data_IF_919834968224
#
_entry.id   IF_919834968224
#
_cell.length_a   1.000
_cell.length_b   1.000
_cell.length_c   1.000
_cell.angle_alpha   90.00
_cell.angle_beta   90.00
_cell.angle_gamma   90.00
#
_symmetry.space_group_name_H-M   'P 1'
#
loop_
_entity.id
_entity.type
_entity.pdbx_description
1 polymer ?
#
# COMPACT_ATOMS: atom_id res chain seq x y z
N UNK A 1 -8.03 -7.87 -60.26
CA UNK A 1 -8.59 -8.20 -59.07
C UNK A 1 -7.74 -9.30 -58.74
N UNK A 2 -6.54 -8.66 -57.41
CA UNK A 2 -6.72 -8.79 -56.61
C UNK A 2 -5.49 -8.85 -56.06
N UNK A 3 -4.18 -7.95 -56.64
CA UNK A 3 -3.17 -7.92 -55.52
C UNK A 3 -2.24 -6.75 -54.86
N UNK A 4 -3.58 -6.21 -54.78
CA UNK A 4 -3.43 -4.42 -53.94
C UNK A 4 -3.54 -4.87 -52.21
N UNK A 5 -4.14 -6.22 -52.21
CA UNK A 5 -4.68 -6.50 -51.02
C UNK A 5 -3.67 -7.16 -49.96
N UNK A 6 -3.06 -8.11 -50.53
CA UNK A 6 -2.40 -8.69 -49.29
C UNK A 6 -1.15 -7.72 -48.85
N UNK A 7 -0.61 -6.51 -49.47
CA UNK A 7 0.00 -6.20 -48.84
C UNK A 7 -0.50 -5.00 -48.25
N UNK A 8 -1.46 -4.77 -48.01
CA UNK A 8 -2.18 -3.44 -47.62
C UNK A 8 -2.32 -4.67 -46.16
N UNK A 9 -2.97 -5.35 -46.16
CA UNK A 9 -3.42 -6.48 -45.19
C UNK A 9 -2.73 -6.86 -44.40
N UNK A 10 -1.06 -6.82 -44.87
CA UNK A 10 -0.21 -7.38 -43.68
C UNK A 10 0.58 -6.25 -42.86
N UNK A 11 0.68 -4.68 -44.20
CA UNK A 11 0.84 -3.49 -43.31
C UNK A 11 0.14 -3.27 -42.34
N UNK A 12 -1.65 -3.08 -42.36
CA UNK A 12 -2.43 -2.96 -41.68
C UNK A 12 -2.54 -3.88 -40.36
N UNK A 13 -2.14 -5.09 -40.33
CA UNK A 13 -2.30 -6.19 -38.91
C UNK A 13 -0.84 -6.07 -38.76
N UNK A 14 0.41 -5.25 -39.32
CA UNK A 14 1.99 -5.12 -38.40
C UNK A 14 1.27 -3.99 -37.72
N UNK A 15 0.71 -2.68 -38.46
CA UNK A 15 0.20 -1.76 -37.28
C UNK A 15 -0.65 -1.73 -36.48
N UNK A 16 -1.76 -2.76 -36.77
CA UNK A 16 -2.16 -3.13 -35.60
C UNK A 16 -2.03 -3.67 -34.53
N UNK A 17 -0.77 -5.17 -34.63
CA UNK A 17 0.23 -5.47 -33.79
C UNK A 17 0.92 -4.60 -32.82
N UNK A 18 1.58 -3.57 -33.79
CA UNK A 18 2.41 -2.65 -33.45
C UNK A 18 1.58 -1.67 -32.51
N UNK A 19 0.61 -1.18 -32.81
CA UNK A 19 -0.19 -0.42 -31.57
C UNK A 19 -0.47 -1.05 -30.90
N UNK A 20 -1.03 -2.25 -30.71
CA UNK A 20 -1.42 -3.65 -29.33
C UNK A 20 0.26 -3.35 -28.33
N UNK A 21 1.25 -3.81 -28.98
CA UNK A 21 1.82 -3.40 -28.16
C UNK A 21 3.09 -2.47 -27.95
N UNK A 22 2.51 -1.67 -28.28
CA UNK A 22 3.35 0.07 -27.72
C UNK A 22 1.84 1.09 -26.82
N UNK A 23 0.83 -0.44 -26.51
CA UNK A 23 -0.06 0.22 -25.74
C UNK A 23 -0.06 -0.79 -24.01
N UNK A 24 1.47 -1.58 -24.02
CA UNK A 24 1.48 -2.24 -22.74
C UNK A 24 2.47 -1.81 -22.00
N UNK A 25 2.84 -0.51 -22.10
CA UNK A 25 4.05 0.53 -21.03
C UNK A 25 2.45 1.05 -20.46
N UNK A 26 2.12 0.82 -18.90
CA UNK A 26 1.26 1.64 -18.63
C UNK A 26 2.14 2.67 -17.91
N UNK A 27 1.04 3.98 -18.58
CA UNK A 27 1.94 5.25 -17.62
C UNK A 27 2.05 5.28 -16.48
N UNK A 28 3.29 5.31 -16.17
CA UNK A 28 3.81 5.73 -14.93
C UNK A 28 4.06 7.55 -14.65
N UNK A 29 3.38 8.26 -13.91
CA UNK A 29 3.12 9.44 -13.80
C UNK A 29 2.82 10.24 -12.43
N UNK A 30 3.90 10.90 -12.25
CA UNK A 30 4.04 11.61 -10.34
C UNK A 30 2.74 12.28 -10.37
N UNK A 31 2.17 12.60 -8.93
CA UNK A 31 0.89 13.58 -9.02
C UNK A 31 1.20 14.22 -8.14
N UNK A 32 1.06 15.49 -8.52
CA UNK A 32 1.48 16.89 -7.46
C UNK A 32 0.01 16.63 -6.14
N UNK A 33 0.72 16.52 -4.93
CA UNK A 33 -0.61 16.66 -4.02
C UNK A 33 0.02 17.91 -2.79
N UNK A 34 -0.87 18.56 -2.21
CA UNK A 34 -0.72 19.56 -1.19
C UNK A 34 -0.76 18.60 0.28
N UNK A 35 -1.23 17.64 0.38
CA UNK A 35 -1.07 16.74 1.48
C UNK A 35 0.41 16.54 1.71
N UNK A 36 1.27 16.97 3.06
CA UNK A 36 2.40 16.56 3.62
C UNK A 36 3.27 15.41 3.44
N UNK A 37 3.98 15.43 2.81
CA UNK A 37 4.92 13.62 3.28
C UNK A 37 4.09 12.75 2.26
N UNK A 38 3.46 12.83 1.47
CA UNK A 38 3.21 12.18 0.71
C UNK A 38 3.74 12.09 -0.83
N UNK A 39 3.96 11.04 -1.58
CA UNK A 39 4.28 10.78 -2.79
C UNK A 39 3.82 9.96 -3.60
N UNK A 40 2.68 10.62 -4.76
CA UNK A 40 1.93 10.45 -5.13
C UNK A 40 2.37 10.07 -7.04
N UNK A 41 1.74 8.36 -7.10
CA UNK A 41 2.73 7.73 -8.21
C UNK A 41 0.99 7.17 -8.90
N UNK A 42 1.12 7.41 -10.04
CA UNK A 42 -0.25 6.97 -10.91
C UNK A 42 0.24 5.83 -11.99
N UNK A 43 -0.12 4.46 -11.65
CA UNK A 43 -0.72 3.42 -12.82
C UNK A 43 -1.20 3.32 -13.36
N UNK A 44 -1.17 2.65 -14.67
CA UNK A 44 -2.10 2.00 -15.67
C UNK A 44 -3.37 3.88 -16.35
N UNK A 45 -4.48 2.64 -16.87
CA UNK A 45 -5.26 3.46 -17.40
C UNK A 45 -6.02 4.32 -16.45
N UNK A 46 -6.17 5.74 -17.00
CA UNK A 46 -6.80 6.65 -16.35
C UNK A 46 -8.33 6.57 -16.89
N UNK A 47 -8.54 5.91 -17.49
CA UNK A 47 -9.99 5.42 -17.98
C UNK A 47 -10.69 3.89 -16.86
N UNK A 48 -9.84 4.13 -16.52
CA UNK A 48 -9.80 2.71 -15.58
C UNK A 48 -10.64 3.10 -13.96
N UNK A 49 -11.69 2.26 -12.95
CA UNK A 49 -12.15 2.32 -12.13
C UNK A 49 -10.35 2.75 -11.36
N UNK A 50 -10.18 3.84 -10.19
CA UNK A 50 -9.13 3.84 -9.43
C UNK A 50 -9.18 3.97 -8.05
N UNK A 51 -7.76 2.62 -7.68
CA UNK A 51 -7.62 2.46 -6.44
C UNK A 51 -6.56 3.48 -5.73
N UNK A 52 -6.77 3.87 -4.54
CA UNK A 52 -5.88 4.59 -3.86
C UNK A 52 -5.21 3.99 -3.19
N UNK A 53 -4.15 3.14 -3.24
CA UNK A 53 -2.81 2.69 -2.84
C UNK A 53 -2.05 2.86 -1.67
N UNK A 54 -2.61 3.02 -0.40
CA UNK A 54 -1.42 3.28 0.67
C UNK A 54 -0.18 2.30 0.73
N UNK A 55 0.75 2.27 0.06
CA UNK A 55 1.77 1.66 0.26
C UNK A 55 2.96 1.75 1.08
N UNK A 56 2.68 0.48 2.02
CA UNK A 56 3.87 0.42 3.38
C UNK A 56 5.78 0.47 2.24
N UNK A 57 6.48 1.44 2.72
CA UNK A 57 7.94 1.06 1.95
C UNK A 57 8.45 0.08 2.24
N UNK A 58 8.41 -0.71 3.15
CA UNK A 58 8.74 -2.11 3.39
C UNK A 58 8.49 -3.21 2.16
N UNK A 59 7.07 -2.67 2.02
CA UNK A 59 6.38 -3.87 1.30
C UNK A 59 6.39 -3.75 -0.25
N UNK A 60 7.15 -2.65 -0.48
CA UNK A 60 7.27 -1.47 -1.48
C UNK A 60 8.59 -2.73 -3.02
N UNK A 61 8.86 -3.22 -2.62
CA UNK A 61 9.67 -4.33 -3.15
C UNK A 61 9.35 -5.35 -3.36
N UNK A 62 8.36 -5.78 -3.05
CA UNK A 62 6.96 -6.80 -3.53
C UNK A 62 6.01 -6.58 -3.82
N UNK A 63 6.53 -5.66 -4.84
CA UNK A 63 5.55 -5.33 -5.96
C UNK A 63 4.41 -5.95 -7.10
N UNK A 64 4.36 -7.19 -6.57
CA UNK A 64 3.33 -7.96 -7.08
C UNK A 64 1.42 -7.50 -6.70
N UNK A 65 1.43 -6.62 -5.40
CA UNK A 65 0.32 -6.40 -5.73
C UNK A 65 -0.21 -5.15 -6.74
N UNK A 66 0.30 -4.33 -7.18
CA UNK A 66 0.57 -3.21 -7.74
C UNK A 66 -0.26 -3.65 -9.72
N UNK A 67 1.22 -4.77 -9.75
CA UNK A 67 0.87 -5.74 -10.93
C UNK A 67 -0.38 -6.62 -10.74
N UNK A 68 -1.01 -6.57 -9.93
CA UNK A 68 -2.49 -7.45 -10.06
C UNK A 68 -3.62 -6.47 -10.46
N UNK A 69 -3.32 -5.76 -9.69
CA UNK A 69 -4.45 -4.43 -9.63
C UNK A 69 -4.25 -3.93 -11.44
N UNK A 70 -3.47 -3.51 -11.94
CA UNK A 70 -3.17 -3.20 -13.35
C UNK A 70 -3.83 -4.56 -14.41
N UNK A 71 -3.72 -5.55 -14.64
CA UNK A 71 -3.72 -6.62 -14.48
C UNK A 71 -5.35 -7.17 -14.86
N UNK A 72 -6.11 -6.62 -13.68
CA UNK A 72 -7.65 -6.60 -13.66
C UNK A 72 -8.12 -5.09 -13.74
N UNK A 73 -7.37 -4.21 -14.67
CA UNK A 73 -8.21 -3.22 -15.19
C UNK A 73 -7.87 -2.45 -14.15
N UNK A 74 -7.24 -1.74 -12.94
CA UNK A 74 -7.62 -0.86 -12.31
C UNK A 74 -6.22 0.03 -12.67
N UNK A 75 -7.03 1.43 -12.37
CA UNK A 75 -6.11 2.36 -12.29
C UNK A 75 -5.33 2.60 -10.98
N UNK A 76 -4.13 2.57 -10.19
CA UNK A 76 -3.51 2.52 -9.28
C UNK A 76 -3.02 3.80 -8.84
N UNK A 77 -3.45 4.67 -7.72
CA UNK A 77 -2.63 5.46 -7.37
C UNK A 77 -2.00 5.14 -6.20
N UNK A 78 -0.75 5.69 -6.21
CA UNK A 78 -0.04 5.01 -5.41
C UNK A 78 0.31 6.20 -4.19
N UNK A 79 -0.23 6.06 -2.86
CA UNK A 79 0.04 7.23 -1.93
C UNK A 79 1.22 6.04 -0.86
N UNK A 80 2.85 6.39 -1.18
CA UNK A 80 3.70 6.35 -0.31
C UNK A 80 4.03 8.11 0.38
N UNK A 81 4.53 7.32 2.32
CA UNK A 81 4.45 7.77 3.26
C UNK A 81 6.35 8.55 2.82
N UNK A 82 6.97 9.77 2.93
CA UNK A 82 8.10 10.09 2.32
C UNK A 82 8.41 10.38 4.22
N UNK A 83 9.43 9.96 4.45
CA UNK A 83 9.86 10.09 5.48
C UNK A 83 11.15 10.75 5.81
N UNK A 84 10.88 12.19 5.56
CA UNK A 84 11.96 12.99 5.46
C UNK A 84 12.86 13.35 6.97
N UNK A 85 12.16 13.65 7.60
CA UNK A 85 11.99 14.05 8.84
C UNK A 85 11.84 13.50 10.36
N UNK A 86 12.92 12.87 10.68
CA UNK A 86 12.32 11.78 11.83
C UNK A 86 11.71 12.66 13.03
N UNK A 87 12.02 14.15 12.95
CA UNK A 87 11.59 14.57 14.51
C UNK A 87 10.23 14.57 13.65
N UNK A 88 9.60 15.00 12.64
CA UNK A 88 8.21 15.36 12.04
C UNK A 88 7.55 13.67 12.32
N UNK A 89 8.03 12.50 11.96
CA UNK A 89 7.86 11.37 12.09
C UNK A 89 7.32 11.36 13.63
N UNK A 90 8.26 11.26 14.89
CA UNK A 90 8.06 11.24 16.29
C UNK A 90 6.87 12.23 16.62
N UNK A 91 6.74 13.44 16.35
CA UNK A 91 5.63 14.02 16.25
C UNK A 91 4.28 13.59 15.78
N UNK A 92 4.15 13.34 14.45
CA UNK A 92 2.43 13.21 13.18
C UNK A 92 2.32 11.97 13.27
N UNK A 93 3.29 10.97 13.23
CA UNK A 93 2.93 9.65 13.14
C UNK A 93 1.54 8.61 14.37
N UNK A 94 0.70 9.37 14.41
CA UNK A 94 -0.48 8.79 15.09
C UNK A 94 -1.75 8.08 13.96
N UNK A 95 -2.48 7.20 14.41
CA UNK A 95 -3.81 6.82 13.84
C UNK A 95 -4.68 7.77 13.60
N UNK A 96 -5.20 9.18 13.88
CA UNK A 96 -5.87 10.40 13.93
C UNK A 96 -5.30 10.83 12.81
N UNK A 97 -4.16 11.30 13.03
CA UNK A 97 -3.24 12.26 12.20
C UNK A 97 -3.23 11.36 10.43
N UNK A 98 -3.01 10.04 10.94
CA UNK A 98 -2.75 9.65 9.28
C UNK A 98 -4.22 9.09 8.49
N UNK A 99 -5.26 9.16 9.53
CA UNK A 99 -6.76 8.93 9.08
C UNK A 99 -6.93 10.56 8.26
N UNK A 100 -6.85 11.93 9.09
CA UNK A 100 -6.77 12.96 8.54
C UNK A 100 -6.11 13.07 7.36
N UNK A 101 -4.94 12.70 7.36
CA UNK A 101 -4.09 12.58 5.66
C UNK A 101 -4.55 11.90 4.65
N UNK A 102 -5.37 10.54 5.04
CA UNK A 102 -6.08 9.97 4.17
C UNK A 102 -7.29 10.31 3.64
N UNK A 103 -8.15 11.26 4.53
CA UNK A 103 -9.11 11.86 3.62
C UNK A 103 -9.08 13.27 2.78
N UNK A 104 -7.67 13.58 3.24
CA UNK A 104 -7.31 15.23 2.99
C UNK A 104 -6.53 14.62 1.27
N UNK A 105 -6.42 12.95 1.23
CA UNK A 105 -5.98 12.72 -0.21
C UNK A 105 -7.01 12.42 -0.97
N UNK A 106 -8.17 11.33 -0.68
CA UNK A 106 -8.87 11.68 -1.44
C UNK A 106 -9.60 12.49 -1.63
N UNK A 107 -9.96 13.93 -0.78
CA UNK A 107 -10.48 15.34 -1.37
C UNK A 107 -9.51 15.81 -2.57
N UNK A 108 -8.42 16.00 -2.28
CA UNK A 108 -7.16 16.41 -3.30
C UNK A 108 -7.10 15.47 -4.65
N UNK A 109 -7.33 14.39 -4.55
CA UNK A 109 -7.43 13.68 -5.71
C UNK A 109 -8.98 13.36 -6.22
N UNK A 110 -10.09 14.72 -6.16
CA UNK A 110 -11.06 14.70 -6.89
C UNK A 110 -11.13 14.22 -8.29
N UNK A 111 -10.25 14.60 -9.08
CA UNK A 111 -10.14 14.78 -10.35
C UNK A 111 -9.95 13.23 -10.59
N UNK A 112 -9.77 12.18 -9.60
CA UNK A 112 -9.50 10.60 -10.42
C UNK A 112 -11.05 9.69 -9.66
N UNK A 113 -11.57 9.07 -10.49
CA UNK A 113 -12.43 8.11 -10.34
C UNK A 113 -12.04 7.15 -9.27
N UNK A 114 -11.82 7.56 -8.04
CA UNK A 114 -11.45 6.76 -6.36
C UNK A 114 -12.47 5.94 -6.03
N UNK A 115 -12.65 4.48 -6.70
CA UNK A 115 -13.69 3.47 -6.24
C UNK A 115 -13.02 2.68 -4.95
N UNK A 116 -11.65 2.16 -5.01
CA UNK A 116 -11.40 1.68 -4.22
C UNK A 116 -10.15 2.39 -3.50
N UNK A 117 -10.36 1.62 -2.18
CA UNK A 117 -9.08 1.96 -1.26
C UNK A 117 -8.24 0.73 -1.55
N UNK A 118 -6.69 1.10 -0.92
CA UNK A 118 -6.37 -0.34 -0.50
C UNK A 118 -5.02 0.23 -0.05
N UNK A 119 -4.64 -0.97 0.79
CA UNK A 119 -3.08 -0.70 2.21
C UNK A 119 -2.33 -1.95 2.02
N UNK A 120 -1.31 -1.71 2.29
CA UNK A 120 0.17 -2.80 2.95
C UNK A 120 0.46 -3.12 4.31
N UNK A 121 1.23 -3.87 5.03
CA UNK A 121 1.46 -4.12 5.75
C UNK A 121 1.29 -3.47 6.77
N UNK A 122 2.19 -2.45 7.77
CA UNK A 122 1.62 -1.72 8.73
C UNK A 122 0.96 -0.89 8.23
N UNK A 123 0.53 -0.12 6.64
CA UNK A 123 -0.57 0.98 6.64
C UNK A 123 -1.85 0.42 6.74
N UNK A 124 -2.01 -1.00 6.47
CA UNK A 124 -3.49 -1.34 6.76
C UNK A 124 -4.21 -1.36 8.19
N UNK A 125 -3.07 -0.99 9.33
CA UNK A 125 -3.92 -0.18 10.78
C UNK A 125 -4.25 0.61 10.52
N UNK A 126 -3.39 1.83 9.55
CA UNK A 126 -3.80 3.06 9.55
C UNK A 126 -5.02 3.52 8.73
N UNK A 127 -5.18 2.76 7.77
CA UNK A 127 -6.35 2.83 6.50
C UNK A 127 -7.81 2.32 7.00
N UNK A 128 -7.65 1.26 7.97
CA UNK A 128 -9.17 0.52 8.00
C UNK A 128 -9.93 1.45 8.93
N UNK A 129 -9.31 2.08 9.86
CA UNK A 129 -10.30 2.76 10.56
C UNK A 129 -11.35 4.14 10.28
N UNK A 130 -10.74 4.69 8.81
CA UNK A 130 -11.41 5.91 8.34
C UNK A 130 -12.35 5.80 7.05
N UNK A 131 -11.12 4.38 5.94
CA UNK A 131 -11.84 4.51 4.59
C UNK A 131 -13.77 4.22 4.56
N UNK A 132 -13.80 3.24 5.56
CA UNK A 132 -15.13 2.52 5.46
C UNK A 132 -16.07 3.99 5.97
N UNK A 133 -15.86 4.79 6.60
CA UNK A 133 -16.97 6.16 6.37
C UNK A 133 -17.09 6.54 5.46
N UNK A 134 -15.95 6.40 3.95
CA UNK A 134 -16.34 6.81 3.20
C UNK A 134 -16.72 6.62 2.09
N UNK A 135 -17.04 7.12 0.50
CA UNK A 135 -18.08 7.37 -0.55
C UNK A 135 -17.59 6.06 -1.29
N UNK A 136 -16.27 4.99 -0.91
CA UNK A 136 -15.48 4.22 -1.88
C UNK A 136 -16.27 3.05 -1.70
N UNK A 137 -16.23 2.25 -2.98
CA UNK A 137 -16.83 0.37 -2.87
C UNK A 137 -16.54 -0.42 -2.24
N UNK A 138 -15.31 0.28 -1.26
CA UNK A 138 -14.78 -1.51 -0.94
C UNK A 138 -13.18 -0.64 -0.62
N UNK A 139 -12.42 -1.68 0.32
CA UNK A 139 -11.00 -1.77 0.83
C UNK A 139 -10.44 -3.26 0.33
N UNK A 140 -9.08 -2.90 -0.45
CA UNK A 140 -8.42 -4.22 -0.72
C UNK A 140 -6.81 -4.48 0.61
N UNK A 141 -6.95 -5.08 1.34
CA UNK A 141 -6.07 -4.92 2.72
C UNK A 141 -4.83 -5.57 2.47
N UNK A 142 -4.03 -5.49 2.47
CA UNK A 142 -2.68 -6.91 2.52
C UNK A 142 -2.01 -6.65 3.72
N UNK A 143 -2.49 -7.28 5.31
CA UNK A 143 -1.73 -6.85 6.30
C UNK A 143 -0.71 -7.93 6.05
N UNK A 144 0.50 -7.96 6.87
CA UNK A 144 1.69 -8.10 7.02
C UNK A 144 1.37 -9.29 8.02
N UNK A 145 0.38 -9.77 9.00
CA UNK A 145 0.00 -10.78 9.75
C UNK A 145 -1.60 -11.30 10.00
N UNK A 146 -1.99 -12.23 10.41
CA UNK A 146 -3.58 -12.41 10.68
C UNK A 146 -3.50 -11.64 12.25
N UNK A 147 -4.62 -11.32 13.08
CA UNK A 147 -5.08 -10.72 13.67
C UNK A 147 -3.83 -9.49 14.18
N UNK A 148 -3.97 -9.30 15.19
CA UNK A 148 -3.50 -8.31 16.23
C UNK A 148 -1.70 -8.17 15.91
N UNK A 149 -1.09 -6.81 16.64
CA UNK A 149 0.36 -6.62 15.94
C UNK A 149 0.99 -7.77 17.29
N UNK A 150 0.72 -7.48 18.67
CA UNK A 150 0.23 -8.24 20.08
C UNK A 150 0.83 -10.13 19.33
N UNK A 151 -0.36 -10.16 19.17
CA UNK A 151 0.17 -11.94 18.63
C UNK A 151 0.60 -12.46 17.87
N UNK A 152 1.02 -11.51 16.52
CA UNK A 152 2.33 -11.86 15.66
C UNK A 152 3.50 -11.77 16.43
N UNK A 153 3.71 -10.42 17.28
CA UNK A 153 4.72 -10.70 17.90
C UNK A 153 4.98 -11.49 18.78
N UNK A 154 3.76 -12.41 19.50
CA UNK A 154 3.80 -13.18 20.22
C UNK A 154 4.31 -14.76 19.83
N UNK A 155 3.70 -15.19 18.25
CA UNK A 155 4.13 -16.07 17.32
C UNK A 155 5.51 -16.24 16.93
N UNK A 156 5.98 -14.93 16.84
CA UNK A 156 7.37 -14.14 16.23
C UNK A 156 8.40 -15.46 17.61
N UNK A 157 8.14 -14.82 18.42
CA UNK A 157 8.79 -15.57 19.90
C UNK A 157 8.78 -16.93 19.87
N UNK A 158 7.72 -17.65 19.73
CA UNK A 158 7.38 -19.13 20.07
C UNK A 158 7.92 -19.58 18.84
N UNK A 159 7.86 -18.97 17.82
CA UNK A 159 8.55 -19.58 16.34
C UNK A 159 10.11 -19.05 15.68
N UNK A 160 10.56 -18.26 16.72
CA UNK A 160 11.73 -17.75 16.86
C UNK A 160 12.31 -17.15 15.47
N UNK A 161 10.96 -16.54 14.87
CA UNK A 161 10.82 -15.76 13.68
C UNK A 161 11.35 -14.38 14.31
N UNK A 162 12.12 -13.52 13.04
CA UNK A 162 11.99 -12.62 12.78
C UNK A 162 10.73 -11.64 13.14
N UNK A 163 11.08 -10.60 13.37
CA UNK A 163 9.92 -9.00 13.57
C UNK A 163 9.84 -8.70 12.07
N UNK A 164 8.45 -8.66 11.71
CA UNK A 164 8.14 -7.57 10.40
C UNK A 164 9.47 -8.33 9.01
N UNK A 165 9.42 -9.15 8.22
CA UNK A 165 10.42 -9.22 7.54
C UNK A 165 10.29 -8.64 6.25
N UNK A 166 11.77 -8.24 5.66
CA UNK A 166 12.03 -6.64 4.87
C UNK A 166 11.91 -4.95 5.98
N UNK A 167 11.69 -4.91 7.04
CA UNK A 167 11.94 -4.13 8.06
C UNK A 167 13.21 -4.20 8.61
N UNK A 168 13.89 -2.93 9.21
CA UNK A 168 15.02 -3.39 9.89
C UNK A 168 15.33 -3.70 10.76
N UNK A 169 15.85 -4.95 10.55
CA UNK A 169 16.12 -6.18 11.52
C UNK A 169 17.06 -5.36 12.91
N UNK A 170 16.38 -4.77 13.55
CA UNK A 170 17.23 -4.04 14.33
C UNK A 170 16.59 -4.59 16.12
N UNK A 171 15.57 -5.06 16.03
CA UNK A 171 15.00 -5.36 17.73
C UNK A 171 14.25 -6.79 17.55
N UNK A 172 14.73 -7.38 18.80
CA UNK A 172 14.26 -8.87 18.92
C UNK A 172 12.78 -8.80 18.91
N UNK A 173 11.81 -9.72 18.96
CA UNK A 173 9.95 -9.84 19.45
C UNK A 173 10.17 -9.33 20.90
N UNK A 174 10.85 -10.00 21.65
CA UNK A 174 11.16 -9.81 23.10
C UNK A 174 10.81 -8.25 23.37
N UNK A 175 12.06 -7.68 22.69
CA UNK A 175 12.52 -6.47 22.97
C UNK A 175 11.65 -5.34 22.32
N UNK A 176 11.06 -5.64 21.31
CA UNK A 176 9.67 -4.90 20.85
C UNK A 176 8.85 -4.90 21.89
N UNK A 177 8.55 -6.00 22.73
CA UNK A 177 7.03 -6.29 23.09
C UNK A 177 7.35 -5.30 24.47
N UNK A 178 8.55 -5.85 25.35
CA UNK A 178 8.75 -4.66 26.35
C UNK A 178 8.81 -3.28 25.96
N UNK A 179 9.37 -2.63 24.60
CA UNK A 179 9.19 -1.31 24.42
C UNK A 179 7.60 -0.69 24.48
N UNK A 180 6.56 -1.45 23.65
CA UNK A 180 5.51 -1.38 22.94
C UNK A 180 4.33 -1.49 24.60
N UNK A 181 5.07 -2.27 25.63
CA UNK A 181 4.47 -2.47 26.50
C UNK A 181 4.61 -0.53 28.10
N UNK A 182 5.79 -0.50 27.74
CA UNK A 182 6.36 0.66 28.60
C UNK A 182 5.16 1.87 28.59
N UNK A 183 5.00 2.80 29.84
CA UNK A 183 3.87 3.62 30.18
C UNK A 183 4.79 4.86 30.62
N UNK A 184 5.14 5.97 30.41
CA UNK A 184 4.56 6.87 28.72
C UNK A 184 5.33 5.95 27.68
N UNK A 185 4.64 6.15 26.52
CA UNK A 185 4.77 5.52 25.02
C UNK A 185 6.32 5.92 25.34
N UNK A 186 6.83 4.67 24.57
CA UNK A 186 8.83 4.97 24.07
C UNK A 186 8.41 6.12 22.95
N UNK A 187 9.66 6.87 23.03
CA UNK A 187 10.33 7.92 21.58
C UNK A 187 10.99 7.01 20.75
N UNK A 188 10.83 7.24 19.70
CA UNK A 188 12.20 6.63 18.70
C UNK A 188 10.72 5.70 17.69
N UNK A 189 11.59 5.40 16.52
CA UNK A 189 10.93 4.54 15.21
C UNK A 189 11.61 3.41 15.49
N UNK A 190 10.40 2.48 14.55
CA UNK A 190 10.89 1.23 14.20
C UNK A 190 10.72 0.90 12.61
N UNK A 191 11.74 1.33 11.96
CA UNK A 191 11.78 1.75 10.46
C UNK A 191 11.15 3.01 10.42
N UNK A 192 9.85 2.94 9.25
CA UNK A 192 9.08 4.13 8.83
C UNK A 192 7.70 4.25 9.94
N UNK A 193 8.07 3.88 11.12
CA UNK A 193 6.75 4.21 12.13
C UNK A 193 7.42 4.81 13.33
N UNK A 194 6.68 5.40 14.20
CA UNK A 194 7.13 5.53 15.54
C UNK A 194 6.29 4.97 16.32
N UNK A 195 7.42 4.37 17.61
CA UNK A 195 7.12 3.54 18.51
C UNK A 195 5.78 3.53 19.07
N UNK A 196 5.02 4.77 19.32
CA UNK A 196 3.43 5.69 19.57
C UNK A 196 2.98 4.79 18.74
N UNK A 197 2.76 4.83 17.49
CA UNK A 197 2.01 4.48 16.58
C UNK A 197 2.17 2.84 16.44
N UNK A 198 3.29 2.16 16.76
CA UNK A 198 2.85 0.42 17.05
C UNK A 198 1.88 0.42 18.14
N UNK A 199 2.50 0.91 19.41
CA UNK A 199 1.53 0.76 20.22
C UNK A 199 0.00 0.98 20.37
N UNK A 200 -0.30 2.30 19.55
CA UNK A 200 -2.19 2.56 19.26
C UNK A 200 -1.98 1.45 18.50
N UNK A 201 -1.29 0.54 17.57
CA UNK A 201 -2.19 -0.31 16.56
C UNK A 201 -1.99 -1.85 17.10
N UNK A 202 -1.29 -1.90 18.66
CA UNK A 202 -0.88 -3.31 19.17
C UNK A 202 -1.85 -4.01 19.22
N UNK A 203 -2.88 -3.45 19.57
CA UNK A 203 -4.56 -4.56 19.90
C UNK A 203 -5.51 -4.34 18.78
N UNK A 204 -5.17 -3.69 17.27
CA UNK A 204 -6.07 -3.39 16.46
C UNK A 204 -6.38 -4.92 15.62
N UNK A 205 -7.70 -5.34 15.35
CA UNK A 205 -7.73 -6.54 14.62
C UNK A 205 -8.41 -5.87 13.17
N UNK A 206 -7.76 -5.72 12.15
CA UNK A 206 -8.29 -5.36 11.15
C UNK A 206 -8.90 -6.03 10.26
N UNK A 207 -8.73 -7.86 10.34
CA UNK A 207 -9.49 -8.67 10.16
C UNK A 207 -10.98 -9.24 10.50
N UNK A 208 -11.32 -8.58 11.61
CA UNK A 208 -12.82 -8.42 11.98
C UNK A 208 -13.46 -8.26 11.46
N UNK A 209 -12.73 -7.01 10.67
CA UNK A 209 -13.66 -5.75 9.85
C UNK A 209 -13.98 -5.58 8.61
N UNK A 210 -13.50 -6.57 7.91
CA UNK A 210 -13.51 -6.63 6.02
C UNK A 210 -13.67 -8.39 5.40
N UNK A 211 -14.24 -8.15 4.80
CA UNK A 211 -14.34 -9.05 3.34
C UNK A 211 -12.94 -9.59 2.79
N UNK A 212 -12.50 -10.88 2.76
CA UNK A 212 -11.57 -11.40 2.83
C UNK A 212 -11.22 -11.36 1.24
N UNK A 213 -9.98 -10.99 0.30
CA UNK A 213 -8.92 -11.35 -0.56
C UNK A 213 -8.70 -13.12 0.23
N UNK A 214 -9.18 -13.76 -1.31
CA UNK A 214 -8.76 -15.62 -0.76
C UNK A 214 -7.53 -16.09 -1.25
N UNK A 215 -6.72 -15.24 -2.38
CA UNK A 215 -5.17 -15.18 -2.74
C UNK A 215 -4.27 -15.51 -1.82
N UNK A 216 -3.48 -16.34 -2.01
CA UNK A 216 -1.99 -16.10 -1.59
C UNK A 216 -1.27 -15.00 -1.84
N UNK A 217 -0.74 -14.51 -0.67
CA UNK A 217 0.30 -13.27 -0.87
C UNK A 217 1.29 -13.98 -0.67
N UNK A 218 2.64 -14.19 -1.50
CA UNK A 218 3.49 -14.77 -1.58
C UNK A 218 4.78 -13.53 -1.25
N UNK A 219 4.97 -13.29 -0.20
CA UNK A 219 6.10 -12.55 0.71
C UNK A 219 7.37 -13.69 -0.07
N UNK A 220 8.46 -12.86 -0.60
CA UNK A 220 9.86 -13.90 -0.55
C UNK A 220 10.75 -12.80 -0.04
N UNK A 221 11.18 -13.00 0.91
CA UNK A 221 12.62 -12.89 1.75
C UNK A 221 13.70 -12.55 1.49
N UNK A 222 14.29 -11.64 0.40
CA UNK A 222 15.08 -10.94 -0.10
C UNK A 222 16.07 -11.50 0.82
N UNK A 223 17.19 -12.67 0.61
CA UNK A 223 18.36 -12.18 1.46
C UNK A 223 19.60 -11.18 1.56
#
# INVERSE_FOLDING_TARGET
MTYVDKLRVKNAVILVTLSLLFTNCSPVKEIETNVPNYKLVQIGRSKNPAVLFFQDSYCSQNDSITNWFVKNNYQVIIAQRLNTDPLYILNTDHPLMRASDGLALTTALTNYPIEYIAATGLEVHATVNWFVNTEVKGGFLFPFYKGSLKEYLVECMYKSNRVLPGYPATIKPVELIQLLETTPAPSGTFGNYSLRFLQDIWQQQPYIQLTSYEGELIYKVVR
#
